data_IF_777033829509
#
_entry.id   IF_777033829509
#
_cell.length_a   1.000
_cell.length_b   1.000
_cell.length_c   1.000
_cell.angle_alpha   90.00
_cell.angle_beta   90.00
_cell.angle_gamma   90.00
#
_symmetry.space_group_name_H-M   'P 1'
#
loop_
_entity.id
_entity.type
_entity.pdbx_description
1 polymer ?
#
# COMPACT_ATOMS: atom_id res chain seq x y z
N UNK A 1 12.55 14.09 -46.10
CA UNK A 1 13.34 14.03 -44.67
C UNK A 1 15.05 14.63 -44.73
N UNK A 2 15.00 16.07 -45.44
CA UNK A 2 16.69 16.66 -45.43
C UNK A 2 16.95 17.78 -45.06
N UNK A 3 15.44 18.36 -44.29
CA UNK A 3 15.54 19.90 -43.74
C UNK A 3 16.18 19.85 -42.20
N UNK A 4 15.61 18.92 -41.72
CA UNK A 4 16.00 18.89 -40.59
C UNK A 4 17.96 18.99 -40.23
N UNK A 5 18.56 18.12 -40.71
CA UNK A 5 19.94 17.99 -41.15
C UNK A 5 20.59 19.22 -41.40
N UNK A 6 19.84 19.87 -42.47
CA UNK A 6 20.84 21.68 -42.14
C UNK A 6 20.54 22.63 -41.53
N UNK A 7 19.70 22.22 -40.23
CA UNK A 7 19.42 23.73 -39.34
C UNK A 7 20.71 23.01 -38.47
N UNK A 8 21.21 21.48 -38.20
CA UNK A 8 21.73 21.15 -37.13
C UNK A 8 23.38 21.88 -37.40
N UNK A 9 23.47 21.97 -38.46
CA UNK A 9 25.70 22.14 -38.80
C UNK A 9 25.35 23.32 -39.00
N UNK A 10 24.18 23.91 -39.29
CA UNK A 10 24.68 25.89 -39.38
C UNK A 10 24.76 26.91 -37.35
N UNK A 11 24.09 25.86 -36.82
CA UNK A 11 24.58 26.60 -35.50
C UNK A 11 25.74 25.99 -35.03
N UNK A 12 26.47 24.67 -35.47
CA UNK A 12 28.16 24.45 -35.28
C UNK A 12 28.94 26.08 -35.66
N UNK A 13 28.48 26.81 -36.56
CA UNK A 13 29.52 27.62 -37.95
C UNK A 13 28.91 28.64 -37.34
N UNK A 14 28.47 29.55 -36.11
CA UNK A 14 28.29 30.78 -36.32
C UNK A 14 28.99 31.60 -34.96
N UNK A 15 29.99 30.37 -34.24
CA UNK A 15 30.54 30.85 -32.34
C UNK A 15 31.80 29.95 -32.82
N UNK A 16 32.64 30.32 -33.97
CA UNK A 16 34.01 29.65 -34.07
C UNK A 16 35.40 30.46 -33.19
N UNK A 17 35.76 29.74 -32.35
CA UNK A 17 37.49 29.76 -32.07
C UNK A 17 38.02 30.74 -31.10
N UNK A 18 38.77 30.79 -30.06
CA UNK A 18 39.56 29.39 -29.74
C UNK A 18 40.61 30.00 -28.28
N UNK A 19 41.51 28.83 -28.11
CA UNK A 19 42.26 28.72 -26.66
C UNK A 19 42.74 29.62 -25.84
N UNK A 20 42.51 29.19 -24.80
CA UNK A 20 43.88 29.43 -23.58
C UNK A 20 43.72 30.77 -23.07
N UNK A 21 43.54 30.56 -21.79
CA UNK A 21 44.29 31.47 -20.59
C UNK A 21 43.99 30.52 -18.74
N UNK A 22 45.12 30.26 -18.83
CA UNK A 22 45.11 29.93 -17.71
C UNK A 22 44.67 30.53 -16.38
N UNK A 23 43.34 30.05 -15.74
CA UNK A 23 42.91 30.26 -14.48
C UNK A 23 43.23 28.68 -13.36
N UNK A 24 43.68 28.74 -12.43
CA UNK A 24 43.96 27.82 -11.63
C UNK A 24 42.93 27.78 -10.63
N UNK A 25 42.00 26.91 -10.58
CA UNK A 25 40.74 26.33 -9.80
C UNK A 25 41.15 25.60 -8.89
N UNK A 26 41.16 25.53 -7.64
CA UNK A 26 41.52 24.86 -6.04
C UNK A 26 41.47 23.31 -6.55
N UNK A 27 41.95 22.21 -6.85
CA UNK A 27 41.54 21.13 -6.78
C UNK A 27 41.08 20.49 -5.75
N UNK A 28 39.73 20.47 -5.46
CA UNK A 28 39.39 19.88 -3.94
C UNK A 28 39.23 18.35 -4.76
N UNK A 29 40.49 17.91 -4.04
CA UNK A 29 40.32 16.01 -3.74
C UNK A 29 38.97 15.32 -3.56
N UNK A 30 38.71 15.41 -4.37
CA UNK A 30 37.24 14.14 -3.78
C UNK A 30 38.04 13.03 -3.14
N UNK A 31 37.53 13.15 -1.89
CA UNK A 31 37.72 12.20 -0.85
C UNK A 31 37.16 11.01 -1.48
N UNK A 32 37.67 10.01 -2.29
CA UNK A 32 37.12 8.68 -3.01
C UNK A 32 36.72 7.61 -1.46
N UNK A 33 35.00 7.41 -2.16
CA UNK A 33 34.43 7.03 -0.50
C UNK A 33 35.27 5.86 -0.12
N UNK A 34 35.48 6.11 0.67
CA UNK A 34 36.04 4.89 1.88
C UNK A 34 35.54 3.78 2.22
N UNK A 35 33.84 3.82 1.55
CA UNK A 35 33.01 2.80 0.99
C UNK A 35 33.34 2.22 -0.84
N UNK A 36 34.37 1.54 -1.14
CA UNK A 36 33.73 0.59 -2.00
C UNK A 36 32.98 -0.28 -1.88
N UNK A 37 31.83 0.10 -1.64
CA UNK A 37 30.44 -0.93 -1.34
C UNK A 37 30.74 -2.29 -2.35
N UNK A 38 31.14 -3.02 -2.21
CA UNK A 38 31.01 -4.40 -3.47
C UNK A 38 29.82 -3.94 -4.39
N UNK A 39 29.58 -3.83 -5.79
CA UNK A 39 28.37 -4.32 -6.34
C UNK A 39 28.08 -5.36 -6.22
N UNK A 40 27.09 -5.32 -5.59
CA UNK A 40 26.24 -6.67 -5.12
C UNK A 40 25.58 -7.36 -6.26
N UNK A 41 26.04 -8.19 -7.08
CA UNK A 41 25.52 -9.01 -8.11
C UNK A 41 24.38 -9.54 -7.43
N UNK A 42 23.55 -9.56 -8.43
CA UNK A 42 21.80 -10.09 -7.91
C UNK A 42 21.82 -10.99 -7.78
N UNK A 43 20.81 -11.41 -6.55
CA UNK A 43 20.76 -13.26 -6.36
C UNK A 43 20.12 -13.59 -7.78
N UNK A 44 20.47 -15.03 -8.25
CA UNK A 44 19.40 -15.35 -9.39
C UNK A 44 17.61 -15.38 -9.15
N UNK A 45 16.97 -14.42 -9.50
CA UNK A 45 15.38 -14.42 -9.59
C UNK A 45 14.80 -13.18 -8.66
N UNK A 46 16.16 -12.67 -8.40
CA UNK A 46 15.76 -11.62 -7.22
C UNK A 46 15.19 -10.45 -8.58
N UNK A 47 13.73 -10.02 -7.95
CA UNK A 47 13.17 -8.87 -8.56
C UNK A 47 13.68 -7.62 -7.87
N UNK A 48 14.13 -6.81 -8.77
CA UNK A 48 14.42 -5.43 -8.20
C UNK A 48 13.40 -4.63 -8.89
N UNK A 49 13.75 -2.95 -7.83
CA UNK A 49 12.76 -2.57 -7.89
C UNK A 49 13.32 -1.31 -9.46
N UNK A 50 11.94 -1.17 -9.96
CA UNK A 50 12.40 -0.51 -11.50
C UNK A 50 12.70 1.03 -11.47
N UNK A 51 14.34 1.46 -12.28
CA UNK A 51 13.83 2.54 -11.93
C UNK A 51 12.64 3.58 -12.62
N UNK A 52 11.83 2.95 -13.79
CA UNK A 52 11.22 3.44 -14.65
C UNK A 52 9.73 2.96 -13.85
N UNK A 53 8.57 3.66 -14.64
CA UNK A 53 7.44 2.94 -14.76
C UNK A 53 7.11 2.30 -15.81
N UNK A 54 6.78 0.85 -15.51
CA UNK A 54 6.15 0.26 -16.96
C UNK A 54 5.21 0.54 -17.79
N UNK A 55 5.20 0.34 -18.83
CA UNK A 55 4.04 0.76 -20.17
C UNK A 55 2.47 1.03 -19.16
N UNK A 56 2.23 -0.71 -18.52
CA UNK A 56 1.15 -1.13 -18.15
C UNK A 56 0.64 -0.06 -16.89
N UNK A 57 1.86 0.30 -16.16
CA UNK A 57 1.58 1.21 -14.78
C UNK A 57 1.18 2.70 -15.85
N UNK A 58 1.95 3.10 -16.44
CA UNK A 58 1.90 4.21 -17.38
C UNK A 58 0.66 4.77 -17.97
N UNK A 59 0.04 3.46 -18.15
CA UNK A 59 -1.43 3.77 -18.56
C UNK A 59 -2.59 3.43 -17.79
N UNK A 60 -2.76 2.67 -16.74
CA UNK A 60 -3.28 2.68 -14.91
C UNK A 60 -3.17 3.87 -14.40
N UNK A 61 -2.00 4.72 -14.46
CA UNK A 61 -2.00 5.95 -14.09
C UNK A 61 -3.31 7.28 -15.02
N UNK A 62 -2.93 6.99 -15.95
CA UNK A 62 -3.80 7.60 -17.38
C UNK A 62 -5.04 7.47 -17.24
N UNK A 63 -5.72 6.35 -17.02
CA UNK A 63 -6.79 5.64 -16.55
C UNK A 63 -7.48 6.33 -14.86
N UNK A 64 -6.85 6.43 -13.96
CA UNK A 64 -7.16 6.63 -12.31
C UNK A 64 -6.97 8.25 -12.42
N UNK A 65 -6.63 8.88 -13.70
CA UNK A 65 -6.51 10.37 -13.75
C UNK A 65 -8.30 10.83 -14.06
N UNK A 66 -8.80 10.06 -14.47
CA UNK A 66 -10.72 9.85 -14.81
C UNK A 66 -11.43 9.84 -13.52
N UNK A 67 -10.47 9.53 -12.26
CA UNK A 67 -11.10 9.08 -10.98
C UNK A 67 -10.75 10.09 -10.10
N UNK A 68 -9.45 10.23 -10.14
CA UNK A 68 -8.93 11.03 -9.13
C UNK A 68 -8.15 12.47 -9.44
N UNK A 69 -9.49 13.05 -8.89
CA UNK A 69 -8.69 14.49 -9.20
C UNK A 69 -8.21 15.05 -8.39
N UNK A 70 -6.93 16.16 -8.92
CA UNK A 70 -5.93 16.34 -7.96
C UNK A 70 -6.28 18.58 -7.51
N UNK A 71 -6.42 18.70 -6.25
CA UNK A 71 -6.77 20.23 -5.72
C UNK A 71 -5.83 20.49 -5.77
N UNK A 72 -5.27 21.89 -6.14
CA UNK A 72 -3.65 22.40 -5.03
C UNK A 72 -4.13 23.02 -3.73
N UNK A 73 -3.61 22.69 -3.20
CA UNK A 73 -3.85 23.92 -1.86
C UNK A 73 -2.90 25.05 -1.53
N UNK A 74 -3.35 26.02 -1.62
CA UNK A 74 -2.59 27.17 -0.73
C UNK A 74 -1.07 26.66 0.42
N UNK A 75 -0.35 27.61 0.57
CA UNK A 75 0.67 27.07 1.98
C UNK A 75 -0.21 27.67 3.22
N UNK A 76 0.20 26.99 4.17
CA UNK A 76 -0.77 27.78 5.16
C UNK A 76 0.47 27.93 6.48
N UNK A 77 0.09 29.10 7.10
CA UNK A 77 0.34 29.27 8.39
C UNK A 77 -0.37 29.34 9.37
N UNK A 78 0.41 28.33 10.23
CA UNK A 78 -0.02 27.65 11.38
C UNK A 78 -0.59 29.12 12.40
N UNK A 79 -1.73 28.79 13.04
CA UNK A 79 -2.65 29.74 13.61
C UNK A 79 -2.37 28.98 15.07
N UNK A 80 -3.00 29.81 16.35
CA UNK A 80 -2.78 29.29 17.81
C UNK A 80 -4.08 28.14 18.09
N UNK A 81 -3.71 26.99 18.73
CA UNK A 81 -4.75 26.06 18.94
C UNK A 81 -4.67 25.24 17.26
N UNK A 82 -4.06 24.91 16.41
CA UNK A 82 -3.88 24.21 15.60
C UNK A 82 -2.75 23.01 16.33
N UNK A 83 -3.29 21.97 15.44
CA UNK A 83 -2.39 20.33 15.57
C UNK A 83 -2.32 19.83 13.91
N UNK A 84 -1.30 19.55 13.53
CA UNK A 84 -1.06 19.26 12.15
C UNK A 84 -2.71 17.97 11.73
N UNK A 85 -3.09 17.63 12.70
CA UNK A 85 -4.76 16.64 12.48
C UNK A 85 -5.42 17.91 12.42
N UNK A 86 -5.82 18.83 12.75
CA UNK A 86 -6.96 19.81 12.36
C UNK A 86 -6.60 20.37 10.81
N UNK A 87 -5.35 20.89 10.98
CA UNK A 87 -4.85 21.54 9.46
C UNK A 87 -5.07 20.32 8.43
N UNK A 88 -4.70 19.02 8.73
CA UNK A 88 -4.96 17.94 7.77
C UNK A 88 -6.50 17.87 7.48
N UNK A 89 -7.24 17.99 8.08
CA UNK A 89 -8.91 17.81 8.34
C UNK A 89 -9.16 18.95 7.82
N UNK A 90 -8.75 20.41 7.85
CA UNK A 90 -9.33 21.26 7.18
C UNK A 90 -9.21 21.29 5.59
N UNK A 91 -7.62 21.02 5.21
CA UNK A 91 -7.49 21.29 4.08
C UNK A 91 -8.05 19.84 3.26
N UNK A 92 -8.64 18.68 3.70
CA UNK A 92 -8.83 17.10 3.28
C UNK A 92 -7.66 16.56 2.74
N UNK A 93 -6.41 16.30 3.34
CA UNK A 93 -5.56 15.78 2.99
C UNK A 93 -5.00 14.93 4.09
N UNK A 94 -4.24 13.99 3.76
CA UNK A 94 -3.88 12.80 4.80
C UNK A 94 -2.53 13.65 5.53
N UNK A 95 -2.87 13.16 7.00
CA UNK A 95 -1.68 13.70 7.76
C UNK A 95 -0.76 13.55 8.34
N UNK A 96 -0.13 11.73 7.65
CA UNK A 96 1.33 11.62 7.27
C UNK A 96 1.99 12.34 6.10
N UNK A 97 0.86 11.95 5.53
CA UNK A 97 1.62 13.01 3.69
C UNK A 97 1.68 14.38 4.16
N UNK A 98 0.62 14.77 5.21
CA UNK A 98 1.38 17.09 5.49
C UNK A 98 2.69 16.56 5.94
N UNK A 99 3.29 15.71 6.97
CA UNK A 99 3.83 15.66 8.03
C UNK A 99 4.95 14.86 6.81
N UNK A 100 5.31 14.51 6.38
CA UNK A 100 6.37 13.75 5.71
C UNK A 100 6.78 15.23 4.59
N UNK A 101 5.93 15.71 3.90
CA UNK A 101 5.96 16.82 3.20
C UNK A 101 6.60 17.93 3.75
N UNK A 102 6.43 18.06 4.67
CA UNK A 102 7.16 19.27 5.57
C UNK A 102 8.25 18.77 6.43
N UNK A 103 9.04 17.78 6.13
CA UNK A 103 10.31 17.20 6.87
C UNK A 103 10.08 16.64 8.06
N UNK A 104 8.72 16.39 8.61
CA UNK A 104 8.41 16.60 10.13
C UNK A 104 8.84 14.80 10.88
N UNK A 105 8.65 14.65 11.76
CA UNK A 105 8.38 13.39 12.45
C UNK A 105 7.37 13.53 13.77
N UNK A 106 7.21 12.26 14.12
CA UNK A 106 6.26 12.29 15.21
C UNK A 106 5.98 12.88 16.59
N UNK A 107 7.27 13.54 16.38
CA UNK A 107 7.70 14.45 17.86
C UNK A 107 7.54 16.43 17.33
N UNK A 108 8.15 16.20 15.94
CA UNK A 108 7.94 17.60 15.71
C UNK A 108 6.65 18.39 14.88
N UNK A 109 6.11 16.99 14.22
CA UNK A 109 4.64 17.22 14.19
C UNK A 109 3.66 17.59 15.64
N UNK A 110 4.27 17.12 16.59
CA UNK A 110 3.15 17.74 18.09
C UNK A 110 3.58 18.99 18.49
N UNK A 111 4.75 19.26 17.74
CA UNK A 111 5.17 20.59 18.11
C UNK A 111 5.05 21.47 17.01
N UNK A 112 4.18 21.48 16.46
CA UNK A 112 4.27 22.55 15.49
C UNK A 112 4.28 23.94 15.95
N UNK A 113 5.23 25.26 15.49
CA UNK A 113 5.06 26.32 16.28
C UNK A 113 4.60 27.47 15.55
N UNK A 114 4.14 28.43 15.99
CA UNK A 114 2.79 29.42 15.64
C UNK A 114 3.87 30.60 14.49
N UNK A 115 2.99 30.92 13.73
CA UNK A 115 3.22 31.13 11.90
C UNK A 115 4.68 30.47 11.15
N UNK A 116 5.00 29.35 11.76
CA UNK A 116 5.73 28.45 10.95
C UNK A 116 4.89 28.30 9.86
N UNK A 117 4.70 27.91 8.88
CA UNK A 117 4.23 28.01 7.03
C UNK A 117 4.82 26.51 6.67
N UNK A 118 3.51 26.16 6.41
CA UNK A 118 3.15 24.39 6.04
C UNK A 118 3.29 24.41 4.98
N UNK A 119 3.85 23.71 4.08
CA UNK A 119 3.13 23.11 2.80
C UNK A 119 2.71 21.92 2.64
N UNK A 120 1.10 22.55 2.23
CA UNK A 120 -0.30 21.75 2.38
C UNK A 120 -0.29 21.10 1.08
N UNK A 121 0.08 19.81 0.52
CA UNK A 121 -0.26 18.14 -0.16
C UNK A 121 -1.63 19.13 -1.16
N UNK A 122 -1.36 18.74 -2.10
CA UNK A 122 -2.56 18.83 -3.11
C UNK A 122 -4.03 17.84 -2.59
N UNK A 123 -4.97 18.04 -2.67
CA UNK A 123 -6.37 17.26 -2.00
C UNK A 123 -6.52 16.26 -3.23
N UNK A 124 -6.50 15.40 -3.10
CA UNK A 124 -6.67 13.92 -3.57
C UNK A 124 -8.04 13.96 -3.69
N UNK A 125 -9.30 13.87 -4.89
CA UNK A 125 -11.04 13.77 -4.33
C UNK A 125 -11.32 12.24 -5.68
N UNK A 126 -11.64 11.72 -5.17
CA UNK A 126 -12.21 10.86 -5.95
C UNK A 126 -13.75 10.82 -6.76
N UNK A 127 -13.82 10.98 -7.65
CA UNK A 127 -15.10 11.08 -8.60
C UNK A 127 -15.50 9.88 -9.11
N UNK A 128 -16.36 9.75 -9.71
CA UNK A 128 -16.98 8.77 -11.01
C UNK A 128 -16.56 7.35 -10.70
N UNK A 129 -16.55 7.00 -9.46
CA UNK A 129 -16.94 5.45 -8.57
C UNK A 129 -17.83 5.45 -8.72
N UNK A 130 -18.50 4.09 -9.68
CA UNK A 130 -19.57 3.75 -9.44
C UNK A 130 -20.29 2.07 -8.87
N UNK A 131 -19.03 1.44 -9.27
CA UNK A 131 -18.64 0.10 -9.54
C UNK A 131 -17.40 -0.80 -8.64
N UNK A 132 -17.52 -1.52 -8.38
CA UNK A 132 -16.14 -2.88 -7.90
C UNK A 132 -14.88 -2.52 -9.21
N UNK A 133 -15.66 -2.15 -10.40
CA UNK A 133 -15.05 -2.07 -11.74
C UNK A 133 -14.15 -0.67 -11.84
N UNK A 134 -14.81 0.25 -11.46
CA UNK A 134 -14.37 1.77 -10.88
C UNK A 134 -13.18 2.07 -9.55
N UNK A 135 -13.79 1.29 -8.48
CA UNK A 135 -12.70 1.12 -6.95
C UNK A 135 -11.52 0.72 -7.84
N UNK A 136 -11.04 -0.57 -8.39
CA UNK A 136 -9.93 -0.85 -9.04
C UNK A 136 -9.60 0.12 -10.04
N UNK A 137 -9.74 0.63 -10.92
CA UNK A 137 -8.90 1.79 -11.57
C UNK A 137 -8.60 2.81 -11.16
N UNK A 138 -10.03 3.46 -10.45
CA UNK A 138 -9.31 4.59 -9.47
C UNK A 138 -7.73 3.98 -8.24
N UNK A 139 -8.14 2.98 -8.07
CA UNK A 139 -6.57 2.66 -6.94
C UNK A 139 -5.86 2.30 -8.06
N UNK A 140 -5.87 1.47 -9.01
CA UNK A 140 -4.84 0.94 -10.11
C UNK A 140 -4.28 -0.59 -9.24
N UNK A 141 -5.15 -1.36 -9.02
CA UNK A 141 -5.42 -1.93 -8.61
C UNK A 141 -6.07 -3.34 -9.69
N UNK A 142 -6.19 -4.45 -9.66
CA UNK A 142 -6.84 -5.33 -9.71
C UNK A 142 -8.80 -5.52 -9.25
N UNK A 143 -9.39 -6.32 -10.44
CA UNK A 143 -10.77 -5.81 -9.86
C UNK A 143 -10.98 -7.43 -8.94
N UNK A 144 -10.14 -8.39 -9.21
CA UNK A 144 -9.53 -9.21 -8.17
C UNK A 144 -9.69 -9.21 -6.58
N UNK A 145 -9.06 -8.30 -6.66
CA UNK A 145 -8.63 -7.46 -5.57
C UNK A 145 -9.54 -7.18 -4.65
N UNK A 146 -10.03 -5.94 -5.40
CA UNK A 146 -11.28 -5.52 -4.40
C UNK A 146 -12.50 -5.98 -4.31
N UNK A 147 -12.25 -7.16 -5.28
CA UNK A 147 -13.63 -8.60 -4.93
C UNK A 147 -12.89 -9.15 -3.71
N UNK A 148 -12.19 -9.69 -3.50
CA UNK A 148 -11.36 -10.35 -2.22
C UNK A 148 -11.16 -9.33 -1.18
N UNK A 149 -10.93 -8.37 -1.27
CA UNK A 149 -11.16 -7.58 0.30
C UNK A 149 -12.69 -6.71 0.15
N UNK A 150 -13.62 -6.93 -0.21
CA UNK A 150 -15.29 -7.36 -0.29
C UNK A 150 -15.58 -8.13 0.66
N UNK A 151 -14.88 -9.56 0.06
CA UNK A 151 -15.56 -10.89 0.85
C UNK A 151 -14.71 -10.59 2.09
N UNK A 152 -13.37 -10.03 2.34
CA UNK A 152 -12.86 -10.37 3.50
C UNK A 152 -13.33 -9.53 4.69
N UNK A 153 -14.40 -8.04 4.36
CA UNK A 153 -14.82 -7.69 5.01
C UNK A 153 -16.55 -7.93 5.28
N UNK A 154 -16.72 -8.95 4.88
CA UNK A 154 -17.67 -9.01 4.04
C UNK A 154 -18.77 -10.68 4.81
N UNK A 155 -19.42 -9.94 6.56
CA UNK A 155 -19.55 -10.82 7.63
C UNK A 155 -20.73 -11.96 6.71
N UNK A 156 -21.54 -11.40 5.88
CA UNK A 156 -22.46 -12.21 5.48
C UNK A 156 -22.69 -12.62 4.20
N UNK A 157 -21.53 -12.68 3.56
CA UNK A 157 -21.02 -13.30 2.70
C UNK A 157 -22.05 -12.90 1.23
N UNK A 158 -22.67 -11.90 1.21
CA UNK A 158 -22.70 -10.91 -0.38
C UNK A 158 -22.36 -11.89 -1.19
N UNK A 159 -22.88 -11.62 -2.80
CA UNK A 159 -22.59 -11.93 -4.01
C UNK A 159 -21.75 -10.32 -4.13
N UNK A 160 -21.15 -10.19 -5.56
CA UNK A 160 -20.46 -9.51 -5.42
C UNK A 160 -20.86 -8.13 -6.21
N UNK A 161 -22.55 -8.33 -6.48
CA UNK A 161 -23.48 -6.93 -6.51
C UNK A 161 -24.09 -6.31 -5.53
N UNK A 162 -23.77 -7.11 -4.45
CA UNK A 162 -24.20 -6.90 -3.03
C UNK A 162 -23.59 -6.28 -2.05
N UNK A 163 -24.12 -5.50 -1.59
CA UNK A 163 -22.87 -4.72 -0.36
C UNK A 163 -23.98 -4.48 0.87
N UNK A 164 -23.52 -4.05 1.98
CA UNK A 164 -23.93 -3.55 3.44
C UNK A 164 -24.40 -2.32 3.10
N UNK A 165 -25.61 -1.65 2.75
CA UNK A 165 -26.23 -0.89 2.08
C UNK A 165 -26.85 0.57 3.46
N UNK A 166 -26.60 -0.19 4.48
CA UNK A 166 -26.86 -0.07 5.95
C UNK A 166 -26.04 -0.50 6.79
N UNK A 167 -25.89 0.12 8.26
CA UNK A 167 -25.16 -0.23 8.94
C UNK A 167 -25.57 -1.61 9.52
N UNK A 168 -23.96 -2.07 10.10
CA UNK A 168 -24.51 -4.01 10.27
C UNK A 168 -23.13 -3.32 11.83
N UNK A 169 -22.77 -4.68 12.29
CA UNK A 169 -21.74 -4.71 13.35
C UNK A 169 -20.98 -5.69 12.67
N UNK A 170 -19.46 -6.06 12.61
CA UNK A 170 -18.25 -6.54 12.41
C UNK A 170 -18.28 -7.83 13.37
N UNK A 171 -17.41 -8.22 12.83
CA UNK A 171 -17.01 -9.83 14.03
C UNK A 171 -16.18 -8.98 15.06
N UNK A 172 -16.24 -8.06 15.57
CA UNK A 172 -15.34 -6.87 16.22
C UNK A 172 -16.60 -6.29 17.47
N UNK A 173 -17.89 -6.10 16.58
CA UNK A 173 -18.94 -5.66 16.94
C UNK A 173 -18.98 -3.78 17.03
N UNK A 174 -18.27 -3.29 16.52
CA UNK A 174 -17.74 -2.45 15.78
C UNK A 174 -18.94 -1.62 14.89
N UNK A 175 -19.61 -0.73 14.50
CA UNK A 175 -20.76 -0.63 13.84
C UNK A 175 -20.33 0.07 12.57
N UNK A 176 -20.50 -0.50 11.46
CA UNK A 176 -19.95 -0.86 9.86
C UNK A 176 -20.99 -0.36 8.83
N UNK A 177 -20.30 0.02 7.94
CA UNK A 177 -21.33 -0.02 6.87
C UNK A 177 -20.13 0.39 5.31
N UNK A 178 -21.20 -0.62 4.10
CA UNK A 178 -20.13 -0.48 3.07
C UNK A 178 -19.44 -2.12 3.27
N UNK A 179 -18.09 -1.61 2.53
CA UNK A 179 -16.88 -2.96 2.79
C UNK A 179 -15.83 -1.94 4.05
N UNK A 180 -16.19 -2.89 4.98
CA UNK A 180 -15.02 -2.75 6.22
C UNK A 180 -15.09 -1.07 6.67
N UNK A 181 -15.96 -0.08 6.06
CA UNK A 181 -15.83 1.20 7.06
C UNK A 181 -16.57 1.23 8.43
N UNK A 182 -15.88 1.90 8.80
CA UNK A 182 -16.28 2.21 10.46
C UNK A 182 -17.02 3.52 10.47
N UNK A 183 -17.78 3.17 10.94
CA UNK A 183 -18.88 4.29 10.83
C UNK A 183 -18.81 4.94 11.68
N UNK A 184 -18.69 6.80 11.27
CA UNK A 184 -18.65 7.73 12.23
C UNK A 184 -19.63 8.45 12.61
N UNK A 185 -19.72 9.30 13.49
CA UNK A 185 -20.93 10.47 13.80
C UNK A 185 -21.36 11.42 12.88
N UNK A 186 -22.06 11.11 12.45
CA UNK A 186 -22.79 12.21 11.26
C UNK A 186 -22.64 11.63 10.06
N UNK A 187 -22.26 10.33 9.59
CA UNK A 187 -22.04 10.09 8.04
C UNK A 187 -23.53 9.33 7.90
N UNK A 188 -23.42 9.44 6.47
CA UNK A 188 -25.19 8.63 6.17
C UNK A 188 -25.15 7.34 5.93
N UNK A 189 -26.44 6.74 7.17
CA UNK A 189 -26.63 5.36 7.49
C UNK A 189 -27.26 4.54 6.50
N UNK A 190 -27.59 5.90 4.89
CA UNK A 190 -28.45 4.82 4.43
C UNK A 190 -27.36 4.70 3.05
N UNK A 191 -27.02 4.11 1.88
CA UNK A 191 -26.16 4.54 0.85
C UNK A 191 -26.44 3.21 -0.22
N UNK A 192 -26.23 3.67 -1.50
CA UNK A 192 -26.68 3.41 -2.93
C UNK A 192 -25.33 2.80 -2.88
N UNK A 193 -25.06 1.55 -3.45
CA UNK A 193 -24.12 0.36 -4.38
C UNK A 193 -23.08 1.51 -4.75
N UNK A 194 -23.25 2.79 -5.62
CA UNK A 194 -22.33 3.42 -5.96
C UNK A 194 -21.74 4.12 -4.78
N UNK A 195 -22.74 4.92 -4.31
CA UNK A 195 -22.10 5.69 -2.59
C UNK A 195 -21.25 4.78 -1.82
N UNK A 196 -21.59 3.34 -1.67
CA UNK A 196 -20.59 2.14 -1.39
C UNK A 196 -18.93 2.04 -1.86
N UNK A 197 -19.15 2.31 -3.49
CA UNK A 197 -17.89 1.88 -4.35
C UNK A 197 -17.65 2.92 -3.89
N UNK A 198 -17.64 4.33 -4.18
CA UNK A 198 -17.09 5.58 -4.07
C UNK A 198 -16.71 5.68 -2.22
N UNK A 199 -17.08 5.07 -1.54
CA UNK A 199 -16.66 5.18 0.13
C UNK A 199 -15.65 4.07 -0.04
N UNK A 200 -15.30 2.95 -0.33
CA UNK A 200 -14.68 2.19 -0.82
C UNK A 200 -13.25 2.74 -1.03
N UNK A 201 -13.65 3.50 -1.96
CA UNK A 201 -12.43 4.12 -3.06
C UNK A 201 -11.88 5.12 -2.04
N UNK A 202 -12.31 6.01 -1.54
CA UNK A 202 -12.11 7.28 -0.81
C UNK A 202 -11.33 6.70 0.67
N UNK A 203 -11.25 5.28 0.97
CA UNK A 203 -11.15 4.82 2.21
C UNK A 203 -9.92 3.95 1.64
N UNK A 204 -9.81 3.46 0.62
CA UNK A 204 -8.30 2.63 0.12
C UNK A 204 -7.41 3.92 -0.77
N UNK A 205 -8.02 4.94 -0.58
CA UNK A 205 -6.82 6.38 -1.41
C UNK A 205 -6.78 6.95 -0.07
N UNK A 206 -7.21 6.80 1.12
CA UNK A 206 -6.80 7.56 2.18
C UNK A 206 -4.99 6.52 2.62
N UNK A 207 -5.85 5.43 2.80
CA UNK A 207 -4.58 4.12 2.70
C UNK A 207 -3.73 4.25 2.08
N UNK A 208 -3.64 4.41 0.73
CA UNK A 208 -2.86 4.67 -0.13
C UNK A 208 -1.83 5.83 -0.07
N UNK A 209 -2.09 7.08 0.35
CA UNK A 209 -1.70 8.06 0.75
C UNK A 209 -0.46 8.22 1.81
N UNK A 210 -0.93 6.91 2.57
CA UNK A 210 -0.01 6.93 4.11
C UNK A 210 0.98 5.59 3.51
N UNK A 211 0.62 5.24 2.58
CA UNK A 211 1.58 3.96 2.56
C UNK A 211 2.33 4.90 1.87
N UNK A 212 2.12 5.94 0.90
CA UNK A 212 3.28 7.05 -0.29
C UNK A 212 4.14 7.70 0.42
N UNK A 213 3.68 8.15 1.92
CA UNK A 213 4.31 9.09 2.38
C UNK A 213 5.12 8.25 3.42
N UNK A 214 4.79 6.84 4.11
CA UNK A 214 5.71 6.18 4.69
C UNK A 214 6.78 5.65 3.88
N UNK A 215 6.54 5.62 2.23
CA UNK A 215 7.45 5.26 1.62
C UNK A 215 8.53 6.40 0.77
N UNK A 216 8.47 7.64 1.79
CA UNK A 216 9.23 8.86 1.12
C UNK A 216 8.83 9.57 -0.46
N UNK A 217 7.10 9.41 -0.26
CA UNK A 217 6.50 10.12 -1.33
C UNK A 217 6.14 9.12 -2.56
N UNK A 218 4.56 9.98 -3.32
CA UNK A 218 4.59 9.31 -4.04
C UNK A 218 4.85 8.35 -5.80
N UNK A 219 6.45 8.70 -6.16
CA UNK A 219 7.03 8.28 -6.91
C UNK A 219 7.42 6.96 -6.10
N UNK A 220 7.75 6.93 -4.86
CA UNK A 220 8.27 5.42 -4.82
C UNK A 220 7.30 4.24 -4.49
N UNK A 221 5.96 4.62 -4.02
CA UNK A 221 4.72 4.08 -4.21
C UNK A 221 4.60 3.86 -5.80
N UNK A 222 4.75 4.73 -6.57
CA UNK A 222 4.03 4.18 -7.90
C UNK A 222 5.39 3.38 -8.58
N UNK A 223 6.70 3.17 -8.33
CA UNK A 223 7.25 2.13 -8.78
C UNK A 223 6.68 0.75 -8.14
N UNK A 224 6.36 0.79 -7.49
CA UNK A 224 6.03 -1.22 -6.55
C UNK A 224 5.49 -1.53 -7.80
N UNK A 225 5.84 -2.90 -7.95
CA UNK A 225 4.62 -3.81 -8.43
C UNK A 225 3.53 -3.98 -7.99
N UNK A 226 2.47 -3.95 -8.83
CA UNK A 226 0.80 -3.88 -8.48
C UNK A 226 0.52 -4.84 -7.64
N UNK A 227 0.75 -6.02 -7.53
CA UNK A 227 0.58 -7.13 -6.53
C UNK A 227 1.25 -6.62 -5.35
N UNK A 228 2.62 -5.84 -5.02
CA UNK A 228 3.02 -5.80 -3.72
C UNK A 228 1.72 -4.57 -3.09
N UNK A 229 1.36 -3.22 -4.12
CA UNK A 229 0.65 -2.03 -3.70
C UNK A 229 -0.44 -3.16 -3.30
N UNK A 230 -1.43 -4.03 -3.52
CA UNK A 230 -2.22 -4.50 -3.11
C UNK A 230 -2.48 -5.30 -2.16
N UNK A 231 -1.27 -6.16 -1.97
CA UNK A 231 -1.23 -6.52 -0.51
C UNK A 231 -0.70 -5.54 0.41
N UNK A 232 -0.35 -4.58 0.13
CA UNK A 232 0.24 -3.37 1.28
C UNK A 232 -1.27 -2.74 1.11
N UNK A 233 -1.94 -2.49 0.64
CA UNK A 233 -3.18 -1.82 0.84
C UNK A 233 -4.32 -2.92 1.75
N UNK A 234 -4.82 -4.08 1.36
CA UNK A 234 -5.37 -4.96 2.04
C UNK A 234 -4.60 -4.71 3.60
N UNK A 235 -3.25 -5.09 3.88
CA UNK A 235 -2.77 -5.35 4.93
C UNK A 235 -2.97 -3.97 6.10
N UNK A 236 -2.45 -2.68 5.37
CA UNK A 236 -2.97 -1.43 5.78
C UNK A 236 -4.32 -1.27 6.44
N UNK A 237 -5.30 -1.39 5.67
CA UNK A 237 -6.89 -1.31 5.47
C UNK A 237 -6.77 -1.92 6.85
N UNK A 238 -7.08 -3.30 6.85
CA UNK A 238 -6.98 -4.07 7.55
C UNK A 238 -6.33 -3.49 9.30
N UNK A 239 -5.08 -3.05 9.47
CA UNK A 239 -4.70 -2.66 10.60
C UNK A 239 -4.14 -1.44 10.51
N UNK A 240 -4.51 -0.72 9.91
CA UNK A 240 -4.28 0.73 9.85
C UNK A 240 -2.79 0.74 9.11
N UNK A 241 -1.84 1.80 8.38
CA UNK A 241 -0.94 1.99 8.01
C UNK A 241 -0.07 1.88 9.21
N UNK A 242 0.01 2.04 10.20
CA UNK A 242 0.92 1.99 11.10
C UNK A 242 1.42 0.83 11.44
N UNK A 243 0.89 -0.36 10.89
CA UNK A 243 1.46 -1.77 11.08
C UNK A 243 2.93 -1.92 10.14
N UNK A 244 2.92 -0.98 9.20
CA UNK A 244 3.90 -0.98 8.02
C UNK A 244 5.37 -0.16 8.57
N UNK A 245 5.10 0.55 9.29
CA UNK A 245 6.26 1.34 10.47
C UNK A 245 6.31 0.22 11.54
N UNK A 246 5.44 0.03 12.21
CA UNK A 246 5.66 -0.80 13.10
C UNK A 246 6.61 -2.50 13.03
N UNK A 247 6.49 -3.03 11.60
CA UNK A 247 6.87 -4.29 10.97
C UNK A 247 8.62 -3.90 10.89
N UNK A 248 9.49 -4.67 11.59
CA UNK A 248 10.78 -4.41 11.71
C UNK A 248 11.12 -4.32 10.25
N UNK A 249 12.26 -3.16 9.53
CA UNK A 249 12.76 -3.59 8.26
C UNK A 249 11.90 -3.74 7.08
N UNK A 250 10.46 -3.35 7.28
CA UNK A 250 9.45 -3.91 6.26
C UNK A 250 10.01 -2.88 4.93
N UNK A 251 9.61 -1.87 5.45
CA UNK A 251 9.88 0.02 4.92
C UNK A 251 10.80 -0.11 4.27
N UNK A 252 11.87 -0.58 4.86
CA UNK A 252 12.97 -0.56 4.14
C UNK A 252 13.29 -1.33 3.37
N UNK A 253 12.93 -2.69 3.26
CA UNK A 253 12.78 -3.79 2.02
C UNK A 253 12.09 -3.02 0.70
N UNK A 254 10.96 -2.23 1.08
CA UNK A 254 9.82 -1.74 0.25
C UNK A 254 10.97 -0.88 -0.80
N UNK A 255 11.57 0.17 -0.02
CA UNK A 255 12.15 1.07 -0.43
C UNK A 255 13.14 1.09 -1.83
N UNK A 256 13.73 -0.29 -0.95
CA UNK A 256 15.24 -0.85 -1.98
C UNK A 256 14.72 -1.92 -2.71
N UNK A 257 13.39 -2.63 -2.61
CA UNK A 257 13.09 -3.40 -3.84
C UNK A 257 13.25 -4.71 -3.61
N UNK A 258 13.66 -5.19 -2.18
CA UNK A 258 14.02 -6.03 -1.46
C UNK A 258 13.04 -6.88 -1.20
N UNK A 259 12.00 -7.31 -2.28
CA UNK A 259 10.72 -7.58 -2.72
C UNK A 259 10.32 -9.51 -1.73
N UNK A 260 11.60 -10.20 -2.24
CA UNK A 260 11.62 -11.40 -1.17
C UNK A 260 11.50 -11.04 0.56
N UNK A 261 12.45 -9.94 0.90
CA UNK A 261 12.37 -9.99 2.46
C UNK A 261 11.35 -9.10 2.83
N UNK A 262 10.76 -8.37 1.78
CA UNK A 262 9.29 -7.43 2.51
C UNK A 262 8.03 -8.53 2.78
N UNK A 263 7.93 -9.57 1.56
CA UNK A 263 6.92 -10.62 1.84
C UNK A 263 7.47 -11.31 3.12
N UNK A 264 8.44 -11.81 3.56
CA UNK A 264 8.77 -12.59 4.58
C UNK A 264 8.53 -12.15 5.75
N UNK A 265 8.35 -10.37 5.59
CA UNK A 265 8.12 -9.50 7.09
C UNK A 265 6.40 -9.32 7.11
N UNK A 266 5.59 -9.76 5.99
CA UNK A 266 3.93 -9.54 5.58
C UNK A 266 3.12 -10.68 6.62
N UNK A 267 4.23 -11.08 8.10
CA UNK A 267 3.07 -12.07 8.80
C UNK A 267 2.30 -11.65 10.05
N UNK A 268 2.25 -10.11 10.63
CA UNK A 268 1.55 -9.88 11.29
C UNK A 268 0.05 -9.87 11.68
N UNK A 269 -0.05 -10.93 12.40
CA UNK A 269 -1.77 -11.21 12.92
C UNK A 269 -2.22 -11.21 14.43
N UNK A 270 -1.91 -10.07 14.54
CA UNK A 270 -2.35 -9.48 16.24
C UNK A 270 -3.67 -9.14 15.83
N UNK A 271 -4.23 -9.15 16.83
CA UNK A 271 -5.53 -8.28 17.15
C UNK A 271 -5.12 -6.85 17.40
N UNK A 272 -5.82 -5.51 17.15
CA UNK A 272 -5.85 -4.80 17.69
C UNK A 272 -5.85 -4.16 19.35
N UNK A 273 -7.11 -4.92 19.18
CA UNK A 273 -8.04 -4.51 20.30
C UNK A 273 -7.59 -5.75 21.47
N UNK A 274 -6.69 -7.14 21.71
CA UNK A 274 -6.57 -7.71 22.34
C UNK A 274 -5.48 -8.10 22.38
N UNK A 275 -4.35 -7.69 21.47
CA UNK A 275 -3.01 -8.06 21.38
C UNK A 275 -2.67 -9.58 21.02
N UNK A 276 -3.79 -10.38 20.83
CA UNK A 276 -3.64 -11.86 20.88
C UNK A 276 -3.32 -11.99 19.24
N UNK A 277 -2.65 -13.26 19.19
CA UNK A 277 -2.93 -13.59 17.44
C UNK A 277 -3.99 -14.35 17.09
N UNK A 278 -4.26 -14.36 16.04
CA UNK A 278 -6.05 -14.87 15.71
C UNK A 278 -5.76 -15.33 14.30
N UNK A 279 -6.23 -16.72 14.46
CA UNK A 279 -6.86 -17.61 12.91
C UNK A 279 -7.20 -16.84 12.09
N UNK A 280 -7.99 -16.43 11.87
CA UNK A 280 -8.73 -15.16 10.96
C UNK A 280 -7.40 -14.40 10.31
N UNK A 281 -6.63 -13.73 11.18
CA UNK A 281 -5.61 -12.73 10.79
C UNK A 281 -4.66 -13.60 10.22
N UNK A 282 -4.15 -14.47 11.09
CA UNK A 282 -3.02 -15.22 10.35
C UNK A 282 -3.70 -16.01 8.62
N UNK A 283 -4.92 -16.49 8.03
CA UNK A 283 -5.39 -16.30 7.18
C UNK A 283 -5.52 -15.28 6.43
N UNK A 284 -5.96 -13.83 7.01
CA UNK A 284 -5.79 -12.49 6.12
C UNK A 284 -3.91 -12.34 5.40
N UNK A 285 -3.07 -12.48 6.45
CA UNK A 285 -1.36 -12.53 5.93
C UNK A 285 -0.88 -13.57 4.75
N UNK A 286 -1.79 -14.67 5.34
CA UNK A 286 -1.57 -15.38 3.68
C UNK A 286 -1.94 -15.27 2.39
N UNK A 287 -3.28 -14.20 2.57
CA UNK A 287 -3.63 -13.55 1.93
C UNK A 287 -2.82 -12.74 1.10
N UNK A 288 -2.54 -11.63 1.88
CA UNK A 288 -1.69 -10.78 1.75
C UNK A 288 -0.20 -11.26 1.28
N UNK A 289 0.42 -12.27 1.87
CA UNK A 289 1.43 -13.34 0.68
C UNK A 289 1.52 -13.66 -0.29
N UNK A 290 0.53 -14.20 -0.61
CA UNK A 290 -0.08 -14.88 -2.02
C UNK A 290 0.18 -13.81 -2.42
N UNK A 291 -0.77 -13.03 -2.34
CA UNK A 291 -1.24 -11.95 -3.65
C UNK A 291 0.51 -10.80 -3.70
N UNK A 292 1.25 -10.64 -2.48
CA UNK A 292 2.29 -10.35 -3.21
C UNK A 292 3.51 -11.29 -4.01
N UNK A 293 3.58 -12.85 -3.52
CA UNK A 293 4.27 -13.53 -4.41
C UNK A 293 3.71 -13.68 -6.12
N UNK A 294 2.69 -12.79 -6.00
CA UNK A 294 2.48 -12.76 -7.83
C UNK A 294 3.46 -11.96 -8.72
N UNK A 295 4.43 -10.91 -8.08
CA UNK A 295 5.29 -10.61 -8.85
C UNK A 295 6.59 -11.38 -9.39
N UNK A 296 6.58 -12.57 -8.65
CA UNK A 296 7.32 -14.18 -9.37
C UNK A 296 6.88 -14.72 -10.55
N UNK A 297 5.63 -14.12 -10.98
CA UNK A 297 4.60 -14.98 -12.09
C UNK A 297 4.91 -16.59 -12.18
N UNK A 298 4.64 -17.13 -10.98
CA UNK A 298 5.23 -18.30 -10.53
C UNK A 298 6.21 -19.35 -9.97
N UNK A 299 7.89 -18.23 -10.41
CA UNK A 299 9.13 -18.83 -10.09
C UNK A 299 8.94 -18.40 -8.24
N UNK A 300 8.64 -18.43 -7.32
CA UNK A 300 8.24 -18.18 -5.99
C UNK A 300 9.81 -18.59 -5.12
N UNK A 301 10.64 -17.39 -4.68
CA UNK A 301 11.36 -17.64 -3.64
C UNK A 301 10.96 -19.13 -2.40
N UNK A 302 11.80 -20.23 -2.16
CA UNK A 302 11.43 -21.19 -1.12
C UNK A 302 11.17 -20.58 0.19
N UNK A 303 11.77 -19.38 0.61
CA UNK A 303 11.76 -18.60 1.12
C UNK A 303 10.09 -18.54 2.00
N UNK A 304 9.99 -17.28 0.61
CA UNK A 304 8.18 -17.35 0.90
C UNK A 304 7.32 -17.87 1.00
N UNK A 305 7.55 -19.02 0.69
CA UNK A 305 6.59 -20.41 0.84
C UNK A 305 6.35 -20.77 2.17
N UNK A 306 7.99 -21.17 2.71
CA UNK A 306 8.93 -21.43 3.99
C UNK A 306 7.74 -20.44 4.98
N UNK A 307 7.84 -19.01 4.73
CA UNK A 307 6.71 -17.94 5.36
C UNK A 307 5.18 -18.32 5.60
N UNK A 308 4.74 -18.29 4.61
CA UNK A 308 3.79 -18.86 4.16
C UNK A 308 3.13 -19.93 5.38
N UNK A 309 3.80 -21.09 4.91
CA UNK A 309 3.56 -22.49 5.50
C UNK A 309 3.78 -22.17 7.26
N UNK A 310 4.77 -21.12 7.68
CA UNK A 310 4.72 -21.20 9.26
C UNK A 310 3.26 -20.12 9.67
N UNK A 311 3.14 -19.59 8.24
CA UNK A 311 1.82 -18.44 9.17
C UNK A 311 0.64 -19.43 9.09
N UNK A 312 0.60 -19.95 7.87
CA UNK A 312 -0.56 -21.21 7.65
C UNK A 312 -0.50 -22.49 9.43
N UNK A 313 0.41 -22.98 9.60
CA UNK A 313 0.82 -24.15 10.78
C UNK A 313 0.52 -22.91 12.36
N UNK A 314 0.71 -21.81 12.41
CA UNK A 314 0.41 -21.23 13.64
C UNK A 314 -0.82 -20.60 13.09
N UNK A 315 -1.93 -20.47 12.33
CA UNK A 315 -3.00 -20.18 12.18
C UNK A 315 -3.92 -21.33 12.50
N UNK A 316 -3.41 -22.67 12.33
CA UNK A 316 -3.97 -23.74 12.57
C UNK A 316 -4.04 -23.84 13.69
N UNK A 317 -2.80 -23.75 14.72
CA UNK A 317 -2.75 -23.54 15.74
C UNK A 317 -4.13 -23.06 16.55
N UNK A 318 -3.64 -21.64 16.35
CA UNK A 318 -4.77 -20.95 16.87
C UNK A 318 -6.20 -20.99 16.65
N UNK A 319 -6.60 -21.82 15.26
CA UNK A 319 -7.70 -22.38 15.15
C UNK A 319 -8.21 -22.88 15.83
N UNK A 320 -7.61 -24.13 16.28
CA UNK A 320 -8.01 -25.27 17.26
C UNK A 320 -8.39 -24.51 18.38
N UNK A 321 -7.26 -23.92 19.46
CA UNK A 321 -7.64 -22.69 20.31
C UNK A 321 -9.04 -22.15 20.56
N UNK A 322 -9.19 -21.35 19.37
CA UNK A 322 -10.41 -20.82 19.09
C UNK A 322 -11.32 -21.65 19.22
N UNK A 323 -11.68 -23.00 18.55
CA UNK A 323 -12.66 -23.65 18.18
C UNK A 323 -13.00 -24.57 19.52
N UNK A 324 -11.86 -24.67 20.47
CA UNK A 324 -12.04 -25.50 21.78
C UNK A 324 -12.68 -24.24 22.77
N UNK A 325 -12.01 -23.21 22.82
CA UNK A 325 -12.88 -22.17 23.57
C UNK A 325 -14.00 -21.64 22.99
N UNK A 326 -14.46 -21.42 22.03
CA UNK A 326 -16.00 -21.01 21.52
C UNK A 326 -16.70 -22.48 21.38
N UNK A 327 -16.41 -23.84 21.65
CA UNK A 327 -17.11 -24.73 22.03
C UNK A 327 -17.45 -25.17 20.03
N UNK A 328 -16.94 -24.37 19.22
CA UNK A 328 -16.95 -25.06 18.00
C UNK A 328 -16.40 -26.16 17.09
N UNK A 329 -16.95 -27.00 16.18
CA UNK A 329 -16.08 -27.78 15.58
C UNK A 329 -15.08 -27.08 14.86
N UNK A 330 -13.53 -27.97 15.07
CA UNK A 330 -12.21 -27.41 14.71
C UNK A 330 -12.36 -28.19 13.32
N UNK A 331 -12.80 -29.57 12.82
CA UNK A 331 -12.71 -30.01 11.77
C UNK A 331 -13.94 -29.31 10.86
N UNK A 332 -14.97 -28.74 10.90
CA UNK A 332 -15.64 -28.07 9.95
C UNK A 332 -15.16 -26.74 10.01
N UNK A 333 -14.37 -25.84 10.83
CA UNK A 333 -13.99 -24.68 10.73
C UNK A 333 -12.00 -25.01 9.58
N UNK A 334 -11.91 -26.34 9.90
CA UNK A 334 -10.78 -26.49 9.13
C UNK A 334 -10.81 -26.43 7.39
N UNK A 335 -11.94 -27.47 7.51
CA UNK A 335 -12.45 -27.28 5.94
C UNK A 335 -12.07 -25.72 4.99
N UNK A 336 -12.74 -25.04 5.49
CA UNK A 336 -13.08 -23.57 5.18
C UNK A 336 -11.99 -23.17 4.94
N UNK A 337 -10.87 -22.86 6.29
CA UNK A 337 -9.44 -22.44 6.36
C UNK A 337 -9.12 -23.20 5.36
N UNK A 338 -8.77 -24.42 5.09
CA UNK A 338 -7.85 -25.50 4.07
C UNK A 338 -8.58 -24.67 2.74
N UNK A 339 -9.47 -24.36 2.19
CA UNK A 339 -10.46 -24.32 0.84
C UNK A 339 -9.65 -22.76 0.84
N UNK A 340 -10.03 -21.69 1.57
CA UNK A 340 -9.49 -20.60 0.96
C UNK A 340 -7.50 -20.75 1.16
N UNK A 341 -6.70 -21.13 1.77
CA UNK A 341 -5.10 -21.35 1.67
C UNK A 341 -5.28 -21.92 0.08
N UNK A 342 -5.67 -22.72 0.10
CA UNK A 342 -5.61 -23.84 -1.52
C UNK A 342 -5.51 -22.54 -2.44
N UNK A 343 -6.96 -22.05 -1.93
CA UNK A 343 -7.04 -21.14 -3.38
C UNK A 343 -5.70 -19.66 -3.22
N UNK A 344 -5.28 -19.46 -2.68
CA UNK A 344 -4.05 -18.74 -2.47
C UNK A 344 -2.74 -19.66 -2.99
N UNK A 345 -2.21 -20.10 -2.70
CA UNK A 345 -1.35 -20.91 -2.91
C UNK A 345 -1.38 -22.20 -3.77
N UNK A 346 -2.29 -22.84 -4.47
CA UNK A 346 -2.58 -23.95 -4.46
C UNK A 346 -2.02 -25.34 -4.07
N UNK A 347 -0.94 -25.31 -4.66
CA UNK A 347 -0.41 -26.89 -3.66
C UNK A 347 0.77 -26.54 -3.68
N UNK A 348 1.47 -24.93 -3.14
CA UNK A 348 2.73 -24.71 -2.74
C UNK A 348 3.21 -24.59 -1.12
N UNK A 349 1.64 -24.77 -0.50
CA UNK A 349 1.63 -24.73 1.11
C UNK A 349 1.16 -26.28 1.33
N UNK A 350 1.60 -27.16 2.28
CA UNK A 350 1.17 -27.77 2.50
C UNK A 350 0.04 -27.73 3.76
N UNK A 351 -0.67 -28.06 3.26
CA UNK A 351 -2.55 -28.25 4.11
C UNK A 351 -2.39 -29.49 4.88
N UNK A 352 -2.88 -29.42 6.26
CA UNK A 352 -3.23 -30.81 7.06
C UNK A 352 -4.67 -31.14 6.63
N UNK A 353 -4.78 -32.26 6.60
CA UNK A 353 -5.94 -33.00 6.22
C UNK A 353 -7.16 -33.50 7.45
N UNK A 354 -8.21 -33.23 7.59
CA UNK A 354 -8.88 -33.38 8.43
C UNK A 354 -8.69 -35.41 8.76
N UNK A 355 -7.85 -35.66 9.72
CA UNK A 355 -7.93 -36.60 10.27
C UNK A 355 -9.36 -37.45 10.83
N UNK A 356 -10.36 -38.43 9.83
CA UNK A 356 -11.24 -39.09 10.44
C UNK A 356 -11.08 -39.42 11.80
#
# INVERSE_FOLDING_TARGET
MDWLTKIWNSIKTTLGVSSSSSSSTPSVKSSKPIFNGKKTTPRQGEIRMSSDLSDEQIQANQVRAKYIQQVKNPPYKVQSGDTIGKIAQRFGVDESTLIVQNGLNSNTAKNISLGQVLKIPNRKIVKNVHSINDVAKSMGVSVDFVKKLKRMEDSANLPDNKFHNTPYRDGAGVETIGIGHVLKRGEPRKLSNSQVCELCAKDLLKVEESISAMLGGQKVYDRLPKAMKEALLDMAFNKGPAILEKTPGLLYTLKVGKYEAAINKMTYNKSTTTGKEMSGLSKRRLFDISTAMKIYHGKVPQSSINTAQNVYNRGIELLRAECKAKGKDFNAQLAGYNKDVQSYFGNKVKIKFITK
#
